data_IF_188766019411
#
_entry.id   IF_188766019411
#
_cell.length_a   1.000
_cell.length_b   1.000
_cell.length_c   1.000
_cell.angle_alpha   90.00
_cell.angle_beta   90.00
_cell.angle_gamma   90.00
#
_symmetry.space_group_name_H-M   'P 1'
#
loop_
_entity.id
_entity.type
_entity.pdbx_description
1 polymer ?
#
# COMPACT_ATOMS: atom_id res chain seq x y z
N UNK A 1 -40.90 -10.27 -5.79
CA UNK A 1 -40.39 -8.89 -5.89
C UNK A 1 -39.19 -9.00 -5.71
N UNK A 2 -38.23 -9.79 -4.85
CA UNK A 2 -36.97 -10.18 -4.63
C UNK A 2 -35.93 -10.65 -6.21
N UNK A 3 -36.69 -11.24 -6.97
CA UNK A 3 -36.08 -12.01 -7.85
C UNK A 3 -35.76 -10.87 -9.46
N UNK A 4 -36.59 -9.84 -9.38
CA UNK A 4 -36.50 -9.15 -10.43
C UNK A 4 -35.52 -7.98 -10.20
N UNK A 5 -35.54 -7.55 -9.07
CA UNK A 5 -34.31 -6.47 -8.35
C UNK A 5 -32.64 -7.51 -8.59
N UNK A 6 -32.59 -8.84 -8.93
CA UNK A 6 -31.43 -9.43 -8.85
C UNK A 6 -31.13 -9.37 -10.16
N UNK A 7 -32.07 -10.00 -10.91
CA UNK A 7 -31.93 -10.13 -12.43
C UNK A 7 -31.39 -8.46 -13.19
N UNK A 8 -32.38 -7.87 -13.13
CA UNK A 8 -31.95 -5.85 -13.04
C UNK A 8 -30.46 -5.60 -12.74
N UNK A 9 -29.79 -5.89 -11.42
CA UNK A 9 -28.59 -5.81 -11.19
C UNK A 9 -27.55 -6.86 -12.11
N UNK A 10 -27.52 -7.96 -12.38
CA UNK A 10 -26.74 -8.98 -12.93
C UNK A 10 -26.48 -8.24 -14.08
N UNK A 11 -28.11 -7.78 -15.24
CA UNK A 11 -27.74 -7.03 -16.27
C UNK A 11 -27.04 -5.69 -16.25
N UNK A 12 -27.28 -4.95 -15.59
CA UNK A 12 -26.71 -3.44 -15.41
C UNK A 12 -24.78 -4.05 -14.76
N UNK A 13 -24.70 -5.11 -14.22
CA UNK A 13 -23.42 -5.37 -13.87
C UNK A 13 -22.71 -5.93 -15.31
N UNK A 14 -23.50 -6.72 -16.10
CA UNK A 14 -22.97 -7.07 -17.05
C UNK A 14 -22.92 -5.95 -18.53
N UNK A 15 -23.87 -4.74 -18.11
CA UNK A 15 -23.80 -3.57 -19.07
C UNK A 15 -22.31 -2.70 -18.51
N UNK A 16 -21.66 -2.55 -17.38
CA UNK A 16 -20.84 -1.91 -16.88
C UNK A 16 -19.86 -2.58 -17.45
N UNK A 17 -19.59 -4.18 -17.19
CA UNK A 17 -18.12 -4.80 -17.78
C UNK A 17 -18.15 -4.81 -19.32
N UNK A 18 -19.21 -4.40 -20.08
CA UNK A 18 -19.10 -4.58 -21.60
C UNK A 18 -18.57 -3.20 -22.04
N UNK A 19 -19.12 -1.90 -21.21
CA UNK A 19 -18.73 -0.48 -21.12
C UNK A 19 -17.11 -0.96 -20.83
N UNK A 20 -17.06 -1.21 -19.95
CA UNK A 20 -15.33 -1.40 -19.19
C UNK A 20 -14.09 -1.74 -19.99
N UNK A 21 -14.80 -2.54 -21.26
CA UNK A 21 -13.87 -3.55 -21.86
C UNK A 21 -13.79 -2.74 -22.97
N UNK A 22 -14.86 -2.04 -23.62
CA UNK A 22 -14.97 -1.11 -24.91
C UNK A 22 -14.43 -0.06 -24.43
N UNK A 23 -14.31 0.94 -23.72
CA UNK A 23 -13.08 2.36 -22.94
C UNK A 23 -12.40 1.55 -22.99
N UNK A 24 -11.88 0.77 -22.37
CA UNK A 24 -10.87 0.15 -22.29
C UNK A 24 -9.57 -0.47 -23.75
N UNK A 25 -10.08 -0.73 -24.79
CA UNK A 25 -10.10 -1.36 -25.60
C UNK A 25 -9.60 0.25 -26.80
N UNK A 26 -10.76 1.11 -26.85
CA UNK A 26 -10.76 2.62 -27.14
C UNK A 26 -10.41 3.68 -26.83
N UNK A 27 -9.71 3.72 -25.32
CA UNK A 27 -8.92 4.58 -25.06
C UNK A 27 -7.61 3.89 -24.66
N UNK A 28 -6.66 3.64 -25.69
CA UNK A 28 -5.43 3.11 -25.71
C UNK A 28 -4.31 3.80 -24.64
N UNK A 29 -3.77 3.19 -23.89
CA UNK A 29 -2.87 4.27 -23.05
C UNK A 29 -3.14 4.72 -21.74
N UNK A 30 -2.88 5.76 -21.10
CA UNK A 30 -3.30 6.27 -19.62
C UNK A 30 -5.14 6.61 -19.50
N UNK A 31 -5.55 7.11 -20.80
CA UNK A 31 -7.04 7.13 -21.05
C UNK A 31 -7.49 6.01 -20.64
N UNK A 32 -7.11 4.61 -20.80
CA UNK A 32 -7.66 3.31 -20.66
C UNK A 32 -8.12 2.93 -18.96
N UNK A 33 -7.04 2.91 -18.47
CA UNK A 33 -6.32 2.88 -16.83
C UNK A 33 -7.57 3.99 -15.90
N UNK A 34 -7.63 5.39 -16.62
CA UNK A 34 -8.25 6.15 -16.12
C UNK A 34 -9.95 5.63 -15.91
N UNK A 35 -10.48 5.47 -17.17
CA UNK A 35 -11.67 5.01 -17.91
C UNK A 35 -11.68 3.65 -16.84
N UNK A 36 -11.63 2.71 -16.80
CA UNK A 36 -11.53 1.70 -15.87
C UNK A 36 -11.37 1.85 -14.23
N UNK A 37 -10.91 2.72 -13.58
CA UNK A 37 -10.83 3.26 -12.41
C UNK A 37 -12.59 3.73 -12.44
N UNK A 38 -12.46 4.97 -13.18
CA UNK A 38 -14.04 5.45 -12.89
C UNK A 38 -15.18 4.51 -13.18
N UNK A 39 -14.99 3.35 -13.92
CA UNK A 39 -16.10 2.34 -14.28
C UNK A 39 -16.24 1.44 -12.72
N UNK A 40 -15.27 1.15 -11.98
CA UNK A 40 -14.66 0.57 -11.23
C UNK A 40 -15.84 1.07 -9.58
N UNK A 41 -15.48 2.18 -9.32
CA UNK A 41 -15.88 3.56 -8.75
C UNK A 41 -17.35 3.63 -9.13
N UNK A 42 -17.97 4.12 -9.84
CA UNK A 42 -19.23 3.87 -10.48
C UNK A 42 -20.05 2.38 -9.99
N UNK A 43 -19.54 1.18 -10.34
CA UNK A 43 -19.86 -0.27 -10.24
C UNK A 43 -20.16 -0.32 -8.59
N UNK A 44 -19.26 0.00 -8.09
CA UNK A 44 -19.07 -0.28 -6.92
C UNK A 44 -19.82 0.58 -5.64
N UNK A 45 -19.92 1.57 -6.16
CA UNK A 45 -20.82 3.02 -5.60
C UNK A 45 -22.70 2.57 -5.86
N UNK A 46 -23.07 1.83 -7.15
CA UNK A 46 -24.09 1.28 -7.48
C UNK A 46 -24.40 0.32 -6.78
N UNK A 47 -23.43 -0.75 -6.53
CA UNK A 47 -23.48 -2.42 -5.84
C UNK A 47 -23.71 -1.93 -4.10
N UNK A 48 -23.09 -0.81 -3.61
CA UNK A 48 -22.83 -0.48 -2.33
C UNK A 48 -23.08 0.71 -1.67
N UNK A 49 -24.12 1.34 -0.88
CA UNK A 49 -24.23 2.69 -0.47
C UNK A 49 -23.21 2.87 0.27
N UNK A 50 -22.22 2.17 1.01
CA UNK A 50 -21.10 2.66 1.69
C UNK A 50 -19.81 3.56 1.20
N UNK A 51 -19.51 3.02 -0.17
CA UNK A 51 -18.48 2.70 -1.00
C UNK A 51 -18.26 4.34 -1.24
N UNK A 52 -18.68 5.03 -1.11
CA UNK A 52 -18.06 6.68 -1.26
C UNK A 52 -18.30 7.34 -0.14
N UNK A 53 -18.62 6.73 1.00
CA UNK A 53 -19.32 7.23 2.08
C UNK A 53 -17.60 8.32 2.82
N UNK A 54 -17.40 9.64 3.83
CA UNK A 54 -16.39 10.22 3.79
C UNK A 54 -15.55 9.46 4.37
N UNK A 55 -16.02 8.43 5.74
CA UNK A 55 -15.27 7.17 6.24
C UNK A 55 -14.49 6.65 5.93
N UNK A 56 -15.13 5.55 4.36
CA UNK A 56 -14.51 4.92 4.09
C UNK A 56 -13.48 5.38 2.83
N UNK A 57 -13.85 6.54 2.45
CA UNK A 57 -12.95 7.57 1.52
C UNK A 57 -11.29 7.92 2.61
N UNK A 58 -11.55 8.24 3.94
CA UNK A 58 -10.54 8.44 4.52
C UNK A 58 -9.49 6.69 5.16
N UNK A 59 -10.10 6.07 5.22
CA UNK A 59 -9.93 4.34 5.13
C UNK A 59 -8.74 4.11 4.18
N UNK A 60 -9.88 4.35 3.08
CA UNK A 60 -8.96 4.29 1.60
C UNK A 60 -7.75 4.71 1.24
N UNK A 61 -8.03 6.16 1.87
CA UNK A 61 -6.78 6.72 1.83
C UNK A 61 -5.84 6.56 2.59
N UNK A 62 -6.01 6.00 3.98
CA UNK A 62 -4.85 5.79 4.63
C UNK A 62 -4.29 4.39 4.75
N UNK A 63 -5.09 3.54 4.02
CA UNK A 63 -4.73 2.16 3.80
C UNK A 63 -3.43 2.15 2.39
N UNK A 64 -3.85 2.78 1.18
CA UNK A 64 -3.05 2.71 0.28
C UNK A 64 -1.88 4.00 0.43
N UNK A 65 -1.86 4.75 1.31
CA UNK A 65 -0.05 5.93 1.69
C UNK A 65 0.50 4.98 1.64
N UNK A 66 1.29 4.36 1.81
CA UNK A 66 2.01 3.41 2.37
C UNK A 66 2.31 2.58 1.11
N UNK A 67 1.47 2.17 0.15
CA UNK A 67 2.03 1.37 -1.15
C UNK A 67 2.24 2.55 -2.15
N UNK A 68 1.70 3.68 -1.73
CA UNK A 68 1.38 5.03 -2.91
C UNK A 68 3.01 5.57 -2.41
N UNK A 69 3.95 5.54 -1.21
CA UNK A 69 5.16 6.05 -0.90
C UNK A 69 6.15 4.99 -1.77
N UNK A 70 5.56 3.87 -1.53
CA UNK A 70 6.41 2.98 -2.16
C UNK A 70 6.59 2.67 -3.77
N UNK A 71 5.30 2.69 -4.05
CA UNK A 71 5.25 3.45 -5.52
C UNK A 71 6.06 4.07 -6.27
N UNK A 72 5.99 5.52 -5.62
CA UNK A 72 6.72 6.87 -6.07
C UNK A 72 8.28 6.35 -6.23
N UNK A 73 8.90 5.57 -5.16
CA UNK A 73 10.12 5.08 -5.25
C UNK A 73 10.63 4.04 -6.67
N UNK A 74 9.62 2.86 -6.85
CA UNK A 74 9.38 2.32 -7.68
C UNK A 74 9.07 2.59 -9.31
N UNK A 75 8.76 3.49 -9.10
CA UNK A 75 8.42 4.76 -10.43
C UNK A 75 9.89 4.97 -10.90
N UNK A 76 10.84 5.87 -9.96
CA UNK A 76 11.78 6.40 -10.51
C UNK A 76 12.48 5.28 -10.97
N UNK A 77 12.86 3.99 -10.34
CA UNK A 77 13.70 2.68 -10.63
C UNK A 77 12.89 2.14 -11.98
N UNK A 78 11.75 2.55 -11.74
CA UNK A 78 11.37 1.39 -13.28
C UNK A 78 11.61 2.38 -14.68
N UNK A 79 11.45 3.46 -14.52
CA UNK A 79 11.66 4.55 -16.03
C UNK A 79 13.15 4.43 -15.93
N UNK A 80 13.88 3.82 -15.09
CA UNK A 80 15.70 3.20 -15.59
C UNK A 80 15.63 2.33 -16.15
N UNK A 81 14.61 1.44 -15.89
CA UNK A 81 14.70 -0.08 -16.54
C UNK A 81 15.33 -0.54 -15.55
N UNK A 82 15.07 -0.69 -14.32
CA UNK A 82 15.45 -1.28 -13.10
C UNK A 82 14.27 -1.73 -12.15
N UNK A 83 14.16 -2.81 -11.63
CA UNK A 83 13.21 -3.45 -10.42
C UNK A 83 13.67 -3.22 -8.74
N UNK A 84 12.96 -2.69 -8.03
CA UNK A 84 13.88 -2.89 -6.63
C UNK A 84 12.72 -3.71 -6.07
N UNK A 85 12.40 -5.43 -5.48
CA UNK A 85 12.36 -5.79 -4.64
C UNK A 85 12.19 -5.45 -3.14
N UNK A 86 13.92 -5.04 -2.73
CA UNK A 86 13.88 -4.78 -1.26
C UNK A 86 12.89 -3.76 -0.33
N UNK A 87 12.23 -3.18 -1.77
CA UNK A 87 11.18 -1.80 -0.80
C UNK A 87 10.54 -2.10 0.43
N UNK A 88 9.89 -3.41 0.21
CA UNK A 88 9.15 -3.87 1.37
C UNK A 88 9.85 -3.70 2.56
N UNK A 89 10.62 -4.74 2.54
CA UNK A 89 12.17 -5.81 3.89
C UNK A 89 12.74 -4.29 3.97
N UNK A 90 13.14 -3.23 3.10
CA UNK A 90 13.70 -2.06 3.99
C UNK A 90 12.80 -1.01 5.10
N UNK A 91 11.64 -1.09 3.82
CA UNK A 91 10.31 -0.53 5.32
C UNK A 91 10.41 -0.96 6.04
N UNK A 92 10.33 -2.49 6.42
CA UNK A 92 9.91 -3.03 8.10
C UNK A 92 11.48 -2.84 8.39
N UNK A 93 12.21 -2.82 7.81
CA UNK A 93 13.76 -2.79 8.97
C UNK A 93 13.79 -1.43 9.20
N UNK A 94 13.16 -0.33 8.00
CA UNK A 94 14.04 0.98 9.13
C UNK A 94 12.87 1.19 10.23
N UNK A 95 11.29 0.99 10.31
CA UNK A 95 10.54 0.83 11.09
C UNK A 95 10.58 0.07 12.36
N UNK A 96 11.33 -1.34 11.91
CA UNK A 96 12.02 -2.08 13.43
C UNK A 96 13.14 -1.41 14.29
N UNK A 97 14.10 -0.57 13.15
CA UNK A 97 14.89 0.13 13.80
C UNK A 97 14.86 0.98 14.88
N UNK A 98 14.05 2.20 14.22
CA UNK A 98 13.43 3.32 14.50
C UNK A 98 12.64 2.95 15.78
N UNK A 99 11.61 1.78 15.82
CA UNK A 99 11.22 0.96 16.47
C UNK A 99 11.92 0.80 18.14
N UNK A 100 12.57 0.10 17.78
CA UNK A 100 13.17 -0.80 18.26
C UNK A 100 14.63 0.58 19.60
N UNK A 101 15.22 1.59 18.48
CA UNK A 101 16.64 2.19 19.21
C UNK A 101 14.89 3.26 20.29
N UNK A 102 13.94 3.50 19.84
CA UNK A 102 13.20 4.29 20.54
C UNK A 102 12.28 3.59 22.05
N UNK A 103 11.74 2.71 22.01
CA UNK A 103 11.24 1.74 22.50
C UNK A 103 12.31 0.89 23.91
N UNK A 104 13.02 0.13 23.33
CA UNK A 104 14.23 -0.15 23.84
C UNK A 104 15.17 -0.11 24.39
N UNK A 105 16.40 0.78 23.76
CA UNK A 105 17.30 1.15 23.88
C UNK A 105 17.20 2.92 24.33
N UNK A 106 15.66 3.79 24.49
CA UNK A 106 15.26 3.98 25.30
C UNK A 106 16.02 6.02 24.79
N UNK A 107 16.39 6.22 22.79
CA UNK A 107 16.82 6.86 22.28
C UNK A 107 16.02 7.85 22.01
N UNK A 108 16.31 9.03 22.30
CA UNK A 108 15.46 10.26 21.77
C UNK A 108 14.84 9.92 20.60
N UNK A 109 13.98 10.49 20.21
CA UNK A 109 12.86 10.30 19.22
C UNK A 109 13.98 10.73 17.62
N UNK A 110 14.40 12.15 18.21
CA UNK A 110 15.03 12.23 16.47
C UNK A 110 16.34 11.66 15.80
N UNK A 111 17.27 10.75 16.90
CA UNK A 111 17.73 10.28 16.93
C UNK A 111 17.25 8.59 16.00
N UNK A 112 16.18 8.44 16.72
CA UNK A 112 15.41 6.89 16.12
C UNK A 112 15.03 6.98 15.44
N UNK A 113 14.42 7.74 14.47
CA UNK A 113 14.07 8.40 13.57
C UNK A 113 14.89 8.23 12.70
N UNK A 114 16.13 9.55 12.69
CA UNK A 114 17.19 9.20 11.85
C UNK A 114 17.88 7.66 11.78
N UNK A 115 18.11 6.99 12.09
CA UNK A 115 18.81 5.62 12.29
C UNK A 115 17.62 5.01 11.40
N UNK A 116 16.24 4.75 11.87
CA UNK A 116 15.53 4.39 10.50
C UNK A 116 15.66 5.05 8.72
N UNK A 117 15.81 6.33 9.32
CA UNK A 117 16.13 6.92 7.54
C UNK A 117 17.64 6.31 6.83
N UNK A 118 18.31 6.35 7.90
CA UNK A 118 19.76 5.37 7.66
C UNK A 118 19.80 4.35 7.33
N UNK A 119 19.04 3.17 8.39
CA UNK A 119 18.86 2.19 7.30
C UNK A 119 18.12 1.89 6.12
N UNK A 120 17.71 2.84 5.78
CA UNK A 120 16.84 2.63 4.21
C UNK A 120 17.88 3.27 3.42
N UNK A 121 19.08 4.39 3.30
CA UNK A 121 19.49 4.64 2.95
C UNK A 121 20.84 4.09 2.84
N UNK A 122 20.96 3.15 3.80
CA UNK A 122 22.08 1.75 3.78
C UNK A 122 22.12 0.81 3.04
N UNK A 123 20.84 0.27 2.23
CA UNK A 123 19.97 -0.56 1.72
C UNK A 123 19.94 -0.43 0.46
N UNK A 124 19.55 0.98 0.35
CA UNK A 124 19.61 1.63 -1.41
C UNK A 124 20.80 1.84 -1.78
N UNK A 125 21.82 2.00 -1.18
CA UNK A 125 23.54 2.03 -1.27
C UNK A 125 23.89 1.16 -1.21
N UNK A 126 23.71 -0.17 -0.55
CA UNK A 126 24.33 -1.64 -0.71
C UNK A 126 23.35 -1.85 -2.42
N UNK A 127 22.09 -1.83 -2.83
CA UNK A 127 21.67 -2.03 -4.01
C UNK A 127 22.55 -1.47 -5.32
N UNK A 128 22.25 -0.26 -4.75
CA UNK A 128 23.13 0.41 -5.42
C UNK A 128 24.47 -0.05 -5.54
N UNK A 129 25.02 0.38 -5.39
CA UNK A 129 26.20 -0.88 -5.48
C UNK A 129 27.02 -1.71 -5.71
N UNK A 130 26.14 -3.09 -5.81
CA UNK A 130 26.27 -4.31 -6.02
C UNK A 130 25.59 -4.27 -7.67
N UNK A 131 24.57 -3.85 -7.94
CA UNK A 131 24.21 -3.10 -9.47
C UNK A 131 25.32 -3.07 -10.31
N UNK A 132 25.50 -1.56 -9.68
CA UNK A 132 26.69 -0.78 -10.97
C UNK A 132 28.30 -1.23 -10.63
N UNK A 133 28.83 -1.28 -9.21
CA UNK A 133 29.71 -1.90 -9.65
C UNK A 133 29.94 -3.33 -9.37
N UNK A 134 29.22 -4.52 -8.68
CA UNK A 134 29.61 -6.00 -8.91
C UNK A 134 28.79 -6.23 -10.04
N UNK A 135 27.94 -5.32 -10.91
CA UNK A 135 26.89 -5.50 -12.15
C UNK A 135 25.81 -6.73 -12.17
N UNK A 136 26.03 -6.59 -10.94
CA UNK A 136 25.04 -7.60 -10.95
C UNK A 136 23.14 -7.52 -11.36
N UNK A 137 22.36 -8.07 -12.03
CA UNK A 137 21.04 -7.81 -12.50
C UNK A 137 20.03 -7.92 -11.25
N UNK A 138 19.47 -6.47 -11.28
CA UNK A 138 18.75 -5.47 -10.85
C UNK A 138 17.51 -6.12 -9.60
N UNK A 139 17.08 -6.80 -10.71
CA UNK A 139 16.36 -7.88 -10.20
C UNK A 139 17.04 -9.37 -9.15
N UNK A 140 17.96 -9.63 -9.47
CA UNK A 140 19.04 -10.56 -8.49
C UNK A 140 19.25 -10.05 -7.09
N UNK A 141 19.85 -9.05 -7.19
CA UNK A 141 21.00 -8.08 -6.15
C UNK A 141 19.21 -7.74 -4.98
N UNK A 142 18.01 -7.24 -5.79
CA UNK A 142 17.45 -6.41 -4.93
C UNK A 142 16.51 -7.95 -4.20
N UNK A 143 15.98 -8.99 -4.91
CA UNK A 143 15.65 -10.32 -4.12
C UNK A 143 16.59 -10.69 -3.42
N UNK A 144 17.93 -11.01 -3.63
CA UNK A 144 18.77 -11.37 -2.56
C UNK A 144 18.78 -10.25 -1.08
N UNK A 145 18.73 -8.62 -1.85
CA UNK A 145 18.09 -8.23 -0.21
C UNK A 145 17.21 -8.15 0.80
N UNK A 146 16.53 -7.93 -0.36
CA UNK A 146 14.95 -8.27 0.42
C UNK A 146 14.95 -9.51 1.21
N UNK A 147 15.41 -11.18 1.11
CA UNK A 147 15.70 -11.84 2.01
C UNK A 147 16.62 -11.60 3.30
N UNK A 148 17.75 -11.38 2.96
CA UNK A 148 18.50 -10.61 3.84
C UNK A 148 17.90 -9.37 4.89
N UNK A 149 17.68 -8.51 4.10
CA UNK A 149 17.35 -7.30 5.47
C UNK A 149 15.90 -8.09 5.89
N UNK A 150 14.89 -8.79 5.29
CA UNK A 150 13.79 -9.41 6.25
C UNK A 150 14.42 -10.10 7.19
N UNK A 151 15.41 -11.17 7.12
CA UNK A 151 16.06 -11.58 8.13
C UNK A 151 16.82 -10.68 8.92
N UNK A 152 17.60 -9.42 8.88
CA UNK A 152 18.58 -8.38 9.97
C UNK A 152 16.97 -7.61 10.57
N UNK A 153 15.51 -7.22 10.01
CA UNK A 153 14.70 -7.23 10.57
C UNK A 153 14.10 -8.08 11.92
N UNK A 154 13.92 -9.28 11.48
CA UNK A 154 13.71 -10.45 12.39
C UNK A 154 14.61 -10.53 13.31
N UNK A 155 15.63 -10.54 13.03
CA UNK A 155 17.24 -10.44 14.04
C UNK A 155 16.76 -9.37 15.08
N UNK A 156 17.01 -7.88 14.56
CA UNK A 156 16.76 -6.93 15.52
C UNK A 156 15.39 -6.71 15.73
N UNK A 157 14.18 -7.20 16.12
CA UNK A 157 12.95 -7.36 16.60
C UNK A 157 12.94 -8.47 17.63
N UNK A 158 13.64 -9.73 17.39
CA UNK A 158 13.46 -10.94 18.00
C UNK A 158 12.41 -11.66 17.29
N UNK A 159 11.65 -11.10 15.80
CA UNK A 159 10.97 -11.57 15.64
C UNK A 159 9.46 -11.30 16.28
N UNK A 160 9.41 -10.13 17.01
CA UNK A 160 8.24 -10.10 17.99
C UNK A 160 7.90 -8.58 17.65
N UNK A 161 6.60 -7.96 17.78
CA UNK A 161 6.71 -6.49 17.44
C UNK A 161 6.82 -5.74 18.70
N UNK A 162 7.28 -4.23 17.62
CA UNK A 162 7.90 -3.86 18.92
C UNK A 162 7.22 -2.21 19.02
N UNK A 163 6.57 -2.03 20.09
CA UNK A 163 7.09 -2.42 21.50
C UNK A 163 6.36 -4.39 21.80
N UNK A 164 6.91 -4.67 22.32
CA UNK A 164 6.21 -6.22 22.85
C UNK A 164 5.26 -5.84 24.16
N UNK A 165 3.95 -5.67 23.73
CA UNK A 165 2.67 -5.27 24.49
C UNK A 165 2.67 -6.18 25.79
N UNK A 166 3.32 -7.20 25.58
CA UNK A 166 3.31 -8.64 26.59
C UNK A 166 4.56 -8.37 27.33
N UNK A 167 5.40 -7.79 27.30
CA UNK A 167 6.72 -7.42 28.17
C UNK A 167 6.03 -5.11 28.49
N UNK A 168 5.56 -4.77 27.77
CA UNK A 168 5.34 -3.42 28.00
C UNK A 168 4.46 -2.99 29.11
N UNK A 169 5.28 -3.27 30.33
CA UNK A 169 4.49 -1.98 31.60
C UNK A 169 5.06 -0.79 31.03
N UNK A 170 4.16 -0.09 31.15
CA UNK A 170 4.07 1.76 30.78
C UNK A 170 5.80 2.38 29.88
N UNK A 171 5.62 1.65 28.92
CA UNK A 171 6.70 1.72 28.26
C UNK A 171 6.46 2.89 26.79
N UNK A 172 7.94 3.51 26.40
CA UNK A 172 7.64 4.60 25.29
C UNK A 172 7.36 3.61 23.87
N UNK A 173 6.16 3.63 23.07
CA UNK A 173 5.22 3.11 22.53
C UNK A 173 5.84 2.85 20.82
N UNK A 174 5.88 4.33 20.27
CA UNK A 174 6.34 4.61 19.22
C UNK A 174 6.63 6.05 18.98
N UNK A 175 7.66 6.74 18.11
CA UNK A 175 7.55 8.18 17.98
C UNK A 175 6.36 8.90 17.92
N UNK A 176 6.70 10.11 18.87
CA UNK A 176 5.17 10.38 18.59
C UNK A 176 4.80 11.31 17.34
N UNK A 177 5.83 11.98 17.07
CA UNK A 177 5.56 12.84 15.93
C UNK A 177 5.46 11.62 14.27
N UNK A 178 6.27 10.44 14.48
CA UNK A 178 5.86 9.21 13.76
C UNK A 178 4.23 8.98 14.02
N UNK A 179 4.38 8.78 14.79
CA UNK A 179 2.80 8.31 15.65
C UNK A 179 1.45 9.28 14.89
N UNK A 180 1.65 10.43 14.95
CA UNK A 180 1.03 11.62 14.44
C UNK A 180 0.92 11.54 13.41
N UNK A 181 1.82 11.23 12.23
CA UNK A 181 2.14 11.65 11.08
C UNK A 181 1.64 10.43 10.54
N UNK A 182 1.58 9.12 11.31
CA UNK A 182 1.08 7.60 10.82
C UNK A 182 -0.66 7.67 11.19
N UNK A 183 -1.17 8.08 11.92
CA UNK A 183 -3.13 8.00 12.44
C UNK A 183 -3.40 9.20 12.86
N UNK A 184 -2.86 10.03 12.67
CA UNK A 184 -3.96 11.61 12.94
C UNK A 184 -4.24 12.16 11.69
N UNK A 185 -5.25 13.04 11.96
CA UNK A 185 -6.21 14.10 10.67
C UNK A 185 -6.20 15.02 11.04
N UNK A 186 -6.21 16.28 10.02
CA UNK A 186 -6.26 17.60 10.32
C UNK A 186 -7.08 17.93 9.48
N UNK A 187 -8.20 18.57 9.70
CA UNK A 187 -9.80 18.93 9.02
C UNK A 187 -9.98 17.56 8.92
N UNK A 188 -10.12 16.35 8.61
CA UNK A 188 -10.57 15.49 8.47
C UNK A 188 -9.78 14.61 7.44
N UNK A 189 -8.56 15.32 6.76
CA UNK A 189 -7.63 14.90 6.04
C UNK A 189 -6.89 14.03 7.14
N UNK A 190 -6.57 12.54 6.64
CA UNK A 190 -5.81 11.84 7.33
C UNK A 190 -3.88 12.28 6.41
N UNK A 191 -2.89 12.46 7.78
CA UNK A 191 -1.61 13.17 7.98
C UNK A 191 -1.05 12.43 6.88
N UNK A 192 -1.05 10.86 7.18
CA UNK A 192 0.07 9.93 6.23
C UNK A 192 -0.62 10.40 4.76
N UNK A 193 -1.62 10.80 4.24
CA UNK A 193 -2.00 11.23 3.25
C UNK A 193 -1.46 12.28 2.42
N UNK A 194 -0.93 13.53 3.07
CA UNK A 194 -0.25 14.53 2.75
C UNK A 194 1.34 14.16 3.07
N UNK A 195 1.98 13.24 4.02
CA UNK A 195 3.36 12.73 3.45
C UNK A 195 3.20 12.15 1.79
N UNK A 196 2.15 10.88 1.68
CA UNK A 196 2.41 10.58 0.46
C UNK A 196 2.13 11.31 -0.73
N UNK A 197 1.27 12.26 -0.21
CA UNK A 197 1.33 13.37 -1.45
C UNK A 197 2.88 14.71 -1.43
N UNK A 198 2.98 14.85 -0.52
CA UNK A 198 4.56 15.95 -0.47
C UNK A 198 6.04 14.05 -0.99
N UNK A 199 6.08 13.15 -0.64
CA UNK A 199 6.87 12.27 -1.40
C UNK A 199 6.17 11.84 -3.12
N UNK A 200 5.23 11.94 -3.22
CA UNK A 200 4.47 11.60 -4.89
C UNK A 200 5.37 13.55 -5.92
N UNK A 201 4.82 14.36 -4.80
CA UNK A 201 5.41 15.47 -5.22
C UNK A 201 6.87 15.43 -5.48
N UNK A 202 7.92 15.42 -4.47
CA UNK A 202 9.34 14.95 -4.50
C UNK A 202 9.73 14.07 -5.74
N UNK A 203 9.05 12.81 -6.08
CA UNK A 203 9.39 11.55 -6.94
C UNK A 203 9.43 12.52 -8.68
N UNK A 204 7.86 13.46 -8.01
CA UNK A 204 7.91 14.29 -9.72
C UNK A 204 8.67 15.14 -10.05
N UNK A 205 9.42 16.03 -8.62
CA UNK A 205 10.41 16.81 -9.18
C UNK A 205 11.53 16.41 -9.46
N UNK A 206 11.93 15.02 -8.64
CA UNK A 206 12.97 14.20 -9.18
C UNK A 206 13.02 13.93 -10.88
N UNK A 207 11.24 13.18 -11.36
CA UNK A 207 12.12 12.63 -12.52
C UNK A 207 11.57 14.40 -13.75
N UNK A 208 10.71 14.99 -13.17
CA UNK A 208 10.67 16.63 -14.46
C UNK A 208 11.69 17.29 -14.08
N UNK A 209 12.22 17.21 -12.98
CA UNK A 209 13.29 18.82 -13.29
C UNK A 209 14.57 18.72 -12.42
N UNK A 210 14.86 17.27 -12.45
CA UNK A 210 16.45 17.20 -11.86
C UNK A 210 17.43 16.29 -13.25
N UNK A 211 18.58 16.69 -13.38
CA UNK A 211 19.39 15.98 -14.03
C UNK A 211 19.48 14.13 -14.06
N UNK A 212 19.24 13.50 -12.54
CA UNK A 212 18.63 12.21 -12.40
C UNK A 212 17.50 12.07 -12.98
N UNK A 213 16.87 12.82 -13.05
CA UNK A 213 15.43 12.28 -13.70
C UNK A 213 16.07 12.35 -15.12
N UNK A 214 16.18 13.44 -15.79
CA UNK A 214 16.75 12.76 -17.45
C UNK A 214 17.64 11.37 -17.45
N UNK A 215 18.52 11.12 -16.44
CA UNK A 215 19.15 10.15 -16.77
C UNK A 215 18.36 8.89 -16.89
N UNK A 216 17.62 8.66 -15.69
CA UNK A 216 17.02 7.80 -15.74
C UNK A 216 16.00 7.62 -17.21
N UNK A 217 15.33 8.29 -17.23
CA UNK A 217 14.55 8.15 -18.91
C UNK A 217 15.49 8.14 -19.99
N UNK A 218 16.51 8.39 -19.82
CA UNK A 218 17.69 7.92 -21.01
C UNK A 218 18.39 6.52 -20.63
N UNK A 219 18.33 6.15 -19.52
CA UNK A 219 18.91 4.73 -19.48
C UNK A 219 17.75 3.97 -19.66
N UNK A 220 16.64 4.59 -19.52
CA UNK A 220 15.62 3.08 -19.09
C UNK A 220 15.00 3.46 -21.13
N UNK A 221 15.11 4.14 -22.12
CA UNK A 221 15.19 4.21 -22.88
C UNK A 221 15.95 3.53 -24.28
N UNK A 222 16.94 3.92 -23.29
CA UNK A 222 18.56 3.23 -24.23
C UNK A 222 19.52 3.06 -23.80
N UNK A 223 20.16 2.31 -22.96
CA UNK A 223 21.58 2.05 -22.16
C UNK A 223 22.62 2.76 -23.00
N UNK A 224 22.37 1.97 -24.03
CA UNK A 224 23.96 2.30 -25.04
C UNK A 224 24.12 4.09 -25.48
N UNK A 225 22.70 4.23 -26.06
CA UNK A 225 22.77 5.67 -26.33
C UNK A 225 22.91 6.80 -25.24
N UNK A 226 22.01 6.03 -23.72
CA UNK A 226 22.64 7.29 -22.87
C UNK A 226 24.17 7.15 -22.60
N UNK A 227 25.22 5.81 -22.42
CA UNK A 227 26.21 5.93 -22.48
C UNK A 227 27.14 7.09 -23.91
N UNK A 228 26.59 6.93 -24.68
CA UNK A 228 27.60 7.48 -25.54
C UNK A 228 26.90 9.15 -25.68
N UNK A 229 26.06 9.08 -25.22
CA UNK A 229 25.71 10.98 -24.60
C UNK A 229 26.34 11.37 -23.31
N UNK A 230 27.51 10.92 -22.50
CA UNK A 230 28.10 10.71 -21.34
C UNK A 230 27.16 10.91 -20.16
N UNK A 231 26.66 10.07 -20.30
CA UNK A 231 25.80 9.85 -19.00
C UNK A 231 26.14 8.93 -18.03
N UNK A 232 26.67 9.41 -16.68
CA UNK A 232 27.28 8.19 -16.15
C UNK A 232 26.32 7.44 -15.67
N UNK A 233 26.00 6.28 -16.22
CA UNK A 233 25.00 5.16 -15.81
C UNK A 233 24.95 4.71 -14.27
N UNK A 234 26.07 4.11 -14.04
CA UNK A 234 26.73 3.91 -12.47
C UNK A 234 26.59 4.66 -11.37
N UNK A 235 26.68 6.39 -11.91
CA UNK A 235 26.22 7.04 -10.63
C UNK A 235 24.54 7.00 -10.47
N UNK A 236 24.36 7.17 -11.70
CA UNK A 236 23.03 7.36 -11.97
C UNK A 236 22.22 6.92 -11.08
N UNK A 237 22.27 5.18 -11.66
CA UNK A 237 21.68 4.08 -11.07
C UNK A 237 21.70 3.90 -9.65
N UNK A 238 22.58 4.32 -8.64
CA UNK A 238 23.40 4.17 -7.27
C UNK A 238 22.27 5.02 -7.09
N UNK A 239 22.40 6.07 -7.30
CA UNK A 239 21.04 7.68 -6.51
C UNK A 239 20.15 7.07 -6.64
N UNK A 240 19.06 6.64 -7.75
CA UNK A 240 18.10 6.10 -7.68
C UNK A 240 17.64 5.17 -7.21
N UNK A 241 18.46 4.18 -6.86
CA UNK A 241 18.45 3.27 -5.90
C UNK A 241 18.32 3.65 -3.97
N UNK A 242 19.70 4.53 -4.10
CA UNK A 242 19.02 5.42 -2.84
C UNK A 242 18.02 6.48 -2.39
N UNK A 243 17.73 6.92 -3.46
CA UNK A 243 16.16 7.55 -3.42
C UNK A 243 14.69 6.44 -2.86
N UNK A 244 15.12 5.10 -3.52
CA UNK A 244 14.45 4.06 -3.34
C UNK A 244 14.04 3.46 -1.94
N UNK A 245 15.30 3.51 -1.42
CA UNK A 245 15.66 2.86 -0.42
C UNK A 245 15.07 3.61 0.96
N UNK A 246 15.42 5.05 0.56
CA UNK A 246 14.67 6.63 1.54
C UNK A 246 13.73 6.36 1.37
N UNK A 247 12.84 6.25 -0.03
CA UNK A 247 11.05 6.40 0.35
C UNK A 247 10.37 5.41 1.15
N UNK A 248 11.38 4.22 0.69
CA UNK A 248 10.66 2.74 1.40
C UNK A 248 10.94 3.31 3.25
N UNK A 249 12.27 4.04 4.17
CA UNK A 249 11.77 4.02 5.06
C UNK A 249 11.36 4.72 5.65
N UNK A 250 10.64 5.70 4.90
CA UNK A 250 9.67 7.07 5.14
C UNK A 250 8.20 6.19 5.32
N UNK A 251 8.17 5.14 3.84
CA UNK A 251 7.31 4.59 4.00
C UNK A 251 6.83 3.00 5.40
N UNK A 252 7.81 2.68 5.85
CA UNK A 252 8.08 1.85 7.08
C UNK A 252 7.58 2.44 8.30
N UNK A 253 8.07 3.83 8.24
CA UNK A 253 8.01 4.72 9.84
C UNK A 253 6.27 5.56 9.60
N UNK A 254 6.03 5.71 8.62
CA UNK A 254 4.70 6.09 8.64
C UNK A 254 3.75 4.64 8.93
N UNK A 255 4.21 3.46 8.13
CA UNK A 255 3.13 2.35 8.92
C UNK A 255 3.38 1.89 9.91
N UNK A 256 4.44 2.21 10.19
CA UNK A 256 4.86 1.99 12.06
C UNK A 256 3.93 2.86 12.86
N UNK A 257 4.28 4.54 12.87
CA UNK A 257 3.05 5.48 13.14
C UNK A 257 1.41 4.56 13.06
N UNK A 258 1.13 4.15 11.67
CA UNK A 258 -0.63 3.88 11.56
C UNK A 258 -0.63 2.94 12.04
N UNK A 259 0.32 1.65 12.41
CA UNK A 259 0.01 0.57 13.42
C UNK A 259 -0.04 1.02 14.70
N UNK A 260 1.02 1.97 15.49
CA UNK A 260 1.43 2.36 16.26
C UNK A 260 2.45 1.26 16.79
N UNK A 261 2.76 0.23 15.89
CA UNK A 261 4.19 -0.80 16.48
C UNK A 261 4.66 -1.10 15.22
N UNK A 262 6.08 -1.62 15.13
CA UNK A 262 6.93 -2.24 14.39
C UNK A 262 7.10 -3.73 14.53
N UNK A 263 6.82 -4.14 13.16
CA UNK A 263 6.85 -5.63 13.06
C UNK A 263 7.82 -5.88 11.94
N UNK A 264 9.14 -6.67 12.05
CA UNK A 264 9.67 -7.45 10.44
C UNK A 264 8.88 -7.79 9.52
N UNK A 265 7.15 -8.49 9.78
CA UNK A 265 6.81 -8.96 8.53
C UNK A 265 5.97 -7.77 7.90
N UNK A 266 5.71 -6.15 8.71
CA UNK A 266 5.05 -5.29 7.99
C UNK A 266 5.35 -5.03 6.76
N UNK A 267 4.60 -4.80 5.77
CA UNK A 267 4.33 -4.60 4.44
C UNK A 267 4.47 -5.65 3.29
N UNK A 268 4.97 -6.62 3.72
CA UNK A 268 4.95 -7.91 3.20
C UNK A 268 4.33 -7.67 1.68
N UNK A 269 4.60 -8.19 0.62
CA UNK A 269 4.03 -8.70 -0.47
C UNK A 269 3.73 -6.72 -0.98
N UNK A 270 3.76 -5.85 -0.23
CA UNK A 270 3.86 -4.30 -0.67
C UNK A 270 4.47 -4.15 -2.11
N UNK A 271 5.90 -5.14 -2.34
CA UNK A 271 6.71 -4.72 -3.13
C UNK A 271 6.12 -4.86 -4.76
N UNK A 272 4.98 -6.06 -4.86
CA UNK A 272 4.47 -6.54 -5.87
C UNK A 272 3.30 -5.48 -6.13
N UNK A 273 2.87 -5.27 -5.10
CA UNK A 273 1.58 -4.29 -5.17
C UNK A 273 2.22 -2.44 -5.60
N UNK A 274 3.14 -2.25 -5.27
CA UNK A 274 3.80 -1.15 -5.57
C UNK A 274 4.12 -1.29 -7.29
N UNK A 275 5.04 -2.60 -7.83
CA UNK A 275 5.31 -2.23 -9.10
C UNK A 275 4.17 -2.42 -9.99
N UNK A 276 3.02 -3.75 -9.49
CA UNK A 276 1.54 -3.78 -9.99
C UNK A 276 0.97 -2.27 -10.30
N UNK A 277 1.36 -1.21 -9.29
CA UNK A 277 0.81 -0.55 -9.34
C UNK A 277 1.40 0.87 -10.63
N UNK A 278 2.48 0.75 -10.48
CA UNK A 278 3.48 1.41 -11.45
C UNK A 278 2.76 0.79 -12.70
N UNK A 279 3.01 -0.55 -13.04
CA UNK A 279 3.19 -0.72 -14.86
C UNK A 279 1.58 -1.04 -15.24
N UNK A 280 0.21 -1.33 -14.49
CA UNK A 280 -0.64 -1.27 -14.72
C UNK A 280 -1.33 0.68 -14.79
N UNK A 281 -1.15 1.39 -14.30
CA UNK A 281 -1.65 3.04 -14.51
C UNK A 281 -0.53 3.99 -14.39
N UNK A 282 0.75 3.46 -14.31
CA UNK A 282 1.33 4.60 -13.43
C UNK A 282 1.16 4.89 -12.29
N UNK A 283 2.39 5.16 -11.09
CA UNK A 283 2.07 5.32 -9.84
C UNK A 283 0.81 5.84 -8.95
N UNK A 284 0.57 6.24 -9.35
CA UNK A 284 -1.13 7.20 -8.96
C UNK A 284 -2.13 6.78 -9.05
N UNK A 285 -2.54 6.40 -10.64
CA UNK A 285 -3.51 5.35 -11.11
C UNK A 285 -4.05 4.18 -10.48
N UNK A 286 -2.81 3.64 -10.74
CA UNK A 286 -2.53 2.29 -10.62
C UNK A 286 -2.99 2.25 -9.22
N UNK A 287 -2.16 2.70 -7.66
CA UNK A 287 -2.89 2.55 -6.68
C UNK A 287 -4.34 2.76 -6.21
N UNK A 288 -4.90 3.49 -7.09
CA UNK A 288 -6.37 3.81 -6.90
C UNK A 288 -7.20 2.46 -7.42
N UNK A 289 -6.87 2.11 -8.59
CA UNK A 289 -7.30 0.80 -8.83
C UNK A 289 -7.16 -0.20 -8.15
N UNK A 290 -5.92 -0.24 -7.52
CA UNK A 290 -5.91 -1.61 -6.81
C UNK A 290 -6.37 -1.08 -5.25
N UNK A 291 -6.76 0.10 -5.23
CA UNK A 291 -7.42 0.51 -3.34
C UNK A 291 -8.75 -0.19 -3.59
N UNK A 292 -9.54 0.57 -4.72
CA UNK A 292 -10.94 0.44 -5.13
C UNK A 292 -11.26 -0.88 -5.22
N UNK A 293 -10.90 -1.63 -5.78
CA UNK A 293 -10.91 -3.00 -5.95
C UNK A 293 -10.76 -3.94 -4.64
N UNK A 294 -9.52 -4.04 -4.05
CA UNK A 294 -9.23 -4.28 -2.54
C UNK A 294 -10.67 -4.06 -1.77
N UNK A 295 -11.05 -2.62 -1.67
CA UNK A 295 -11.78 -2.07 -0.68
C UNK A 295 -13.61 -2.55 -1.01
N UNK A 296 -13.64 -2.83 -2.34
CA UNK A 296 -15.22 -2.53 -3.34
C UNK A 296 -15.09 -4.07 -2.72
N UNK A 297 -14.24 -4.98 -2.93
CA UNK A 297 -14.89 -6.36 -3.00
C UNK A 297 -14.89 -6.92 -1.54
N UNK A 298 -14.07 -6.40 -0.52
CA UNK A 298 -14.49 -6.24 1.02
C UNK A 298 -15.84 -6.21 1.41
N UNK A 299 -16.28 -4.69 0.90
CA UNK A 299 -17.68 -3.97 0.76
C UNK A 299 -18.21 -5.08 1.10
N UNK A 300 -18.62 -5.54 -0.68
CA UNK A 300 -19.28 -6.35 -1.46
C UNK A 300 -19.28 -7.97 -0.44
N UNK A 301 -18.47 -7.94 0.02
CA UNK A 301 -18.73 -9.60 0.58
C UNK A 301 -18.99 -9.36 2.15
N UNK A 302 -18.75 -8.50 2.93
CA UNK A 302 -18.85 -8.03 4.40
C UNK A 302 -20.81 -7.75 3.59
N UNK A 303 -21.12 -6.88 3.32
CA UNK A 303 -22.70 -7.11 2.64
C UNK A 303 -23.55 -8.07 2.69
N UNK A 304 -22.49 -9.23 1.71
CA UNK A 304 -23.48 -10.30 0.70
C UNK A 304 -23.03 -11.40 2.54
N UNK A 305 -22.33 -11.57 3.33
CA UNK A 305 -22.27 -12.29 4.30
C UNK A 305 -23.02 -11.78 5.33
N UNK A 306 -23.36 -10.32 5.11
CA UNK A 306 -24.55 -9.61 6.37
C UNK A 306 -26.03 -10.21 5.91
N UNK A 307 -26.21 -10.00 4.52
CA UNK A 307 -27.44 -10.37 3.89
C UNK A 307 -27.73 -11.96 4.17
N UNK A 308 -26.56 -12.96 4.18
CA UNK A 308 -26.89 -14.48 3.97
C UNK A 308 -27.62 -14.28 5.40
N UNK A 309 -26.61 -13.93 6.24
CA UNK A 309 -27.19 -14.08 7.98
C UNK A 309 -28.54 -13.64 8.32
N UNK A 310 -29.05 -12.73 7.95
CA UNK A 310 -30.36 -12.42 7.72
C UNK A 310 -31.53 -13.16 7.42
N UNK A 311 -30.82 -13.68 6.23
CA UNK A 311 -31.28 -14.92 5.75
C UNK A 311 -31.85 -16.23 6.40
N UNK A 312 -30.40 -16.13 6.58
CA UNK A 312 -30.44 -17.47 7.61
C UNK A 312 -31.67 -17.69 8.94
N UNK A 313 -31.48 -16.58 9.86
CA UNK A 313 -32.03 -16.48 10.94
C UNK A 313 -33.43 -16.14 10.86
N UNK A 314 -33.89 -15.46 9.37
CA UNK A 314 -35.68 -15.84 8.74
C UNK A 314 -35.67 -17.34 8.37
N UNK A 315 -35.03 -17.90 7.99
CA UNK A 315 -35.46 -18.95 7.74
C UNK A 315 -35.65 -20.11 9.32
N UNK A 316 -34.57 -19.84 10.21
CA UNK A 316 -34.79 -20.67 11.55
C UNK A 316 -35.95 -20.17 11.91
N UNK A 317 -36.55 -19.04 12.50
CA UNK A 317 -37.64 -18.88 13.06
C UNK A 317 -39.11 -19.03 12.58
N UNK A 318 -39.11 -19.56 11.41
CA UNK A 318 -40.37 -19.82 10.24
C UNK A 318 -40.69 -21.38 10.90
N UNK A 319 -40.13 -22.10 12.19
CA UNK A 319 -40.38 -23.47 12.52
C UNK A 319 -41.32 -23.80 14.07
N UNK A 320 -41.37 -22.29 14.81
CA UNK A 320 -42.09 -22.05 15.92
C UNK A 320 -43.95 -22.38 15.46
N UNK A 321 -44.05 -23.26 15.45
CA UNK A 321 -45.80 -23.40 15.51
C UNK A 321 -46.22 -22.56 16.61
N UNK A 322 -47.34 -21.56 16.50
CA UNK A 322 -48.12 -21.43 18.11
C UNK A 322 -48.86 -22.73 18.78
N UNK A 323 -48.27 -22.38 19.89
CA UNK A 323 -48.18 -23.26 21.18
C UNK A 323 -50.04 -23.53 20.83
N UNK A 324 -50.53 -24.18 20.85
CA UNK A 324 -52.20 -24.36 21.05
C UNK A 324 -52.84 -23.61 22.66
N UNK A 325 -53.66 -23.27 22.54
CA UNK A 325 -54.26 -22.47 23.20
C UNK A 325 -54.64 -23.64 24.55
N UNK A 326 -53.93 -22.89 25.59
CA UNK A 326 -54.28 -23.47 26.63
C UNK A 326 -55.92 -23.81 27.19
N UNK A 327 -56.89 -24.69 27.01
CA UNK A 327 -58.10 -24.37 27.42
C UNK A 327 -58.34 -24.64 29.10
N UNK A 328 -58.77 -23.36 29.23
CA UNK A 328 -58.97 -22.99 30.63
C UNK A 328 -60.43 -23.47 30.85
N UNK A 329 -60.87 -24.83 30.94
CA UNK A 329 -62.11 -24.88 31.21
C UNK A 329 -62.02 -26.28 32.15
N UNK A 330 -61.34 -26.99 32.78
CA UNK A 330 -61.79 -28.11 34.07
C UNK A 330 -60.91 -27.03 35.65
N UNK A 331 -61.89 -26.42 36.58
CA UNK A 331 -62.18 -26.89 37.36
C UNK A 331 -63.44 -25.85 38.25
N UNK A 332 -64.88 -26.80 38.22
CA UNK A 332 -65.50 -26.69 38.97
C UNK A 332 -66.02 -27.76 39.86
#
# INVERSE_FOLDING_TARGET
MAEVTTERRAGLLDGVRRAAVRVATAAGGRGGAVAILLLLVLGFFIATPDFLTADNTRNVLRQYSVPAILAVGQTIVIVSAGIDLSVASTAALSGSLMGVAFAHWGWPEPLAVLLGLAAGFAVGAFNGFVITRLKVPDFIATLGTLAAVRGVALLVTDGLPVPDYGRAGEGRRVPESVATLGADSVLGIPLIVAVAAACALLGWFVLSRTKLGRAAYAIGGNREAARVSGIRIERSKFWIYVISGLLAAVAGMMLTGRLASANALMADGMELQSIAAVVVGGTMIGILIIGVLANGLIIVAVVALDQWRRRAATRGSGGLKPSPPVDERQDT
#
